data_IF_740546393520
#
_entry.id   IF_740546393520
#
_cell.length_a   1.000
_cell.length_b   1.000
_cell.length_c   1.000
_cell.angle_alpha   90.00
_cell.angle_beta   90.00
_cell.angle_gamma   90.00
#
_symmetry.space_group_name_H-M   'P 1'
#
loop_
_entity.id
_entity.type
_entity.pdbx_description
1 polymer ?
#
# COMPACT_ATOMS: atom_id res chain seq x y z
N UNK A 1 -12.11 13.59 19.50
CA UNK A 1 -11.98 12.18 19.34
C UNK A 1 -11.69 12.20 17.75
N UNK A 2 -10.26 11.59 17.50
CA UNK A 2 -10.31 11.47 16.08
C UNK A 2 -10.89 10.44 15.48
N UNK A 3 -11.86 10.59 14.47
CA UNK A 3 -12.73 9.27 14.27
C UNK A 3 -11.56 8.62 13.38
N UNK A 4 -10.89 7.65 13.34
CA UNK A 4 -9.99 6.87 12.66
C UNK A 4 -10.71 6.47 10.97
N UNK A 5 -10.34 7.04 10.66
CA UNK A 5 -11.21 6.88 8.75
C UNK A 5 -10.96 5.52 8.56
N UNK A 6 -10.11 4.84 9.02
CA UNK A 6 -9.98 3.41 8.49
C UNK A 6 -11.18 2.43 8.89
N UNK A 7 -12.21 1.52 8.74
CA UNK A 7 -13.13 0.78 9.22
C UNK A 7 -12.55 -0.55 8.59
N UNK A 8 -12.48 -0.90 7.65
CA UNK A 8 -11.89 -2.52 6.65
C UNK A 8 -10.36 -2.29 6.20
N UNK A 9 -9.88 -3.26 6.29
CA UNK A 9 -8.73 -3.33 5.29
C UNK A 9 -8.51 -4.57 4.94
N UNK A 10 -7.95 -4.23 3.55
CA UNK A 10 -7.85 -5.97 3.11
C UNK A 10 -6.76 -5.83 2.64
N UNK A 11 -6.55 -7.32 3.11
CA UNK A 11 -5.09 -8.28 3.29
C UNK A 11 -5.29 -9.01 1.79
N UNK A 12 -4.01 -9.58 1.07
CA UNK A 12 -3.81 -10.53 0.05
C UNK A 12 -3.15 -11.21 0.88
N UNK A 13 -3.42 -12.83 0.75
CA UNK A 13 -2.25 -13.75 0.98
C UNK A 13 -2.45 -15.28 0.08
N UNK A 14 -0.94 -15.94 0.30
CA UNK A 14 -0.97 -16.85 -1.05
C UNK A 14 -1.08 -18.14 -0.43
N UNK A 15 -1.86 -19.01 -0.80
CA UNK A 15 -2.15 -20.43 -0.59
C UNK A 15 -1.26 -21.48 -1.38
N UNK A 16 -0.29 -22.01 -1.06
CA UNK A 16 0.34 -22.12 0.71
C UNK A 16 0.61 -19.97 0.92
N UNK A 17 0.75 -20.03 2.01
CA UNK A 17 1.14 -18.94 2.55
C UNK A 17 3.00 -18.90 2.06
N UNK A 18 3.62 -17.11 1.96
CA UNK A 18 4.65 -17.36 1.74
C UNK A 18 5.13 -16.20 2.63
N UNK A 19 6.38 -16.04 2.97
CA UNK A 19 6.74 -15.32 4.12
C UNK A 19 6.84 -13.89 4.26
N UNK A 20 6.34 -13.44 2.65
CA UNK A 20 5.64 -11.90 2.87
C UNK A 20 4.12 -11.74 3.13
N UNK A 21 3.62 -12.91 3.58
CA UNK A 21 2.21 -12.96 3.77
C UNK A 21 1.85 -12.51 5.17
N UNK A 22 2.47 -13.08 6.21
CA UNK A 22 3.01 -12.89 7.29
C UNK A 22 2.99 -11.50 8.29
N UNK A 23 3.87 -10.26 7.61
CA UNK A 23 4.29 -9.24 7.75
C UNK A 23 2.89 -8.48 7.35
N UNK A 24 2.34 -8.66 5.97
CA UNK A 24 1.00 -8.41 6.08
C UNK A 24 -0.25 -8.22 7.12
N UNK A 25 -0.21 -9.56 7.13
CA UNK A 25 -1.25 -10.44 8.11
C UNK A 25 -1.60 -9.13 9.51
N UNK A 26 0.37 -9.12 9.92
CA UNK A 26 0.76 -8.71 11.17
C UNK A 26 0.33 -7.27 11.26
N UNK A 27 0.32 -6.58 9.99
CA UNK A 27 0.31 -5.01 10.10
C UNK A 27 -1.00 -4.63 10.06
N UNK A 28 -1.60 -5.34 9.41
CA UNK A 28 -3.05 -5.07 8.60
C UNK A 28 -4.14 -5.65 9.97
N UNK A 29 -4.04 -6.61 10.84
CA UNK A 29 -4.25 -6.42 12.15
C UNK A 29 -3.90 -5.73 13.59
N UNK A 30 -2.98 -5.38 13.80
CA UNK A 30 -2.22 -3.60 14.11
C UNK A 30 -3.17 -2.64 13.77
N UNK A 31 -3.17 -2.41 13.10
CA UNK A 31 -3.68 -1.44 12.30
C UNK A 31 -5.50 -1.41 12.78
N UNK A 32 -5.70 -2.32 12.32
CA UNK A 32 -7.56 -3.07 13.03
C UNK A 32 -7.27 -2.55 13.95
N UNK A 33 -6.29 -2.82 15.09
CA UNK A 33 -6.89 -3.45 16.67
C UNK A 33 -6.81 -1.32 16.67
N UNK A 34 -5.62 -0.56 16.49
CA UNK A 34 -5.56 0.66 16.28
C UNK A 34 -6.78 1.65 15.77
N UNK A 35 -7.90 1.28 14.76
CA UNK A 35 -8.60 1.98 14.24
C UNK A 35 -9.68 1.58 14.75
N UNK A 36 -10.29 0.31 15.36
CA UNK A 36 -11.39 -0.20 15.56
C UNK A 36 -12.05 -0.57 14.50
N UNK A 37 -11.18 -1.09 13.22
CA UNK A 37 -11.62 -2.06 12.21
C UNK A 37 -11.49 -3.14 12.41
N UNK A 38 -12.02 -3.76 10.69
CA UNK A 38 -11.83 -5.05 10.72
C UNK A 38 -10.89 -5.74 9.62
N UNK A 39 -10.45 -6.91 9.53
CA UNK A 39 -9.64 -7.22 8.34
C UNK A 39 -10.41 -8.41 7.48
N UNK A 40 -10.11 -8.33 5.91
CA UNK A 40 -10.75 -9.01 5.22
C UNK A 40 -9.54 -9.49 4.24
N UNK A 41 -9.59 -10.95 4.67
CA UNK A 41 -7.95 -11.36 4.15
C UNK A 41 -8.82 -12.21 3.27
N UNK A 42 -8.06 -11.94 1.77
CA UNK A 42 -8.63 -12.63 0.36
C UNK A 42 -7.06 -13.70 0.22
N UNK A 43 -7.73 -15.32 0.74
CA UNK A 43 -6.50 -15.89 0.52
C UNK A 43 -7.12 -16.97 -1.13
N UNK A 44 -6.11 -17.16 -1.91
CA UNK A 44 -6.04 -17.46 -3.25
C UNK A 44 -4.48 -18.48 -3.42
N UNK A 45 -4.95 -19.41 -4.55
CA UNK A 45 -4.02 -20.49 -4.92
C UNK A 45 -3.20 -20.01 -5.77
N UNK A 46 -1.89 -20.06 -6.20
CA UNK A 46 -0.51 -19.69 -7.65
C UNK A 46 -0.66 -20.52 -8.50
N UNK A 47 -0.86 -22.09 -8.24
CA UNK A 47 -0.94 -22.97 -8.50
C UNK A 47 -1.41 -23.44 -9.45
N UNK A 48 -1.97 -22.98 -10.56
CA UNK A 48 -2.96 -22.93 -11.89
C UNK A 48 -2.73 -24.51 -12.71
N UNK A 49 -1.76 -24.96 -12.55
CA UNK A 49 -1.22 -26.00 -13.30
C UNK A 49 -2.05 -27.31 -13.19
N UNK A 50 -2.73 -28.26 -11.86
CA UNK A 50 -3.53 -29.41 -11.50
C UNK A 50 -4.82 -28.85 -11.28
N UNK A 51 -5.82 -28.91 -11.61
CA UNK A 51 -7.17 -28.67 -11.46
C UNK A 51 -7.91 -29.71 -10.50
N UNK A 52 -6.99 -30.63 -9.98
CA UNK A 52 -7.37 -31.85 -9.03
C UNK A 52 -6.72 -32.62 -8.37
N UNK A 53 -5.80 -31.56 -7.78
CA UNK A 53 -5.24 -31.92 -6.11
C UNK A 53 -5.85 -31.64 -5.41
N UNK A 54 -5.96 -33.02 -4.91
CA UNK A 54 -6.91 -33.16 -3.62
C UNK A 54 -5.86 -32.33 -2.19
N UNK A 55 -5.16 -31.56 -2.50
CA UNK A 55 -4.19 -30.76 -1.15
C UNK A 55 -4.65 -29.72 -1.15
N UNK A 56 -5.81 -28.94 -1.76
CA UNK A 56 -6.54 -27.71 -1.84
C UNK A 56 -7.21 -27.75 -0.80
N UNK A 57 -7.62 -28.60 0.22
CA UNK A 57 -8.68 -28.17 1.29
C UNK A 57 -7.54 -28.10 2.43
N UNK A 58 -6.64 -29.14 2.30
CA UNK A 58 -5.57 -29.13 3.10
C UNK A 58 -4.87 -27.67 3.75
N UNK A 59 -4.70 -27.12 2.75
CA UNK A 59 -3.83 -26.30 2.82
C UNK A 59 -4.43 -24.31 2.85
N UNK A 60 -6.13 -24.85 2.62
CA UNK A 60 -6.77 -23.88 2.78
C UNK A 60 -6.79 -24.15 4.40
N UNK A 61 -7.24 -25.10 5.03
CA UNK A 61 -7.43 -25.21 6.65
C UNK A 61 -5.93 -24.63 7.49
N UNK A 62 -5.19 -24.91 6.58
CA UNK A 62 -3.78 -24.33 6.92
C UNK A 62 -3.63 -22.97 7.01
N UNK A 63 -3.84 -22.50 6.23
CA UNK A 63 -4.14 -20.61 6.11
C UNK A 63 -5.22 -20.29 7.08
N UNK A 64 -6.26 -21.13 6.98
CA UNK A 64 -7.45 -19.96 8.25
C UNK A 64 -6.47 -20.44 9.36
N UNK A 65 -6.18 -21.13 10.04
CA UNK A 65 -5.97 -21.29 11.22
C UNK A 65 -4.27 -20.52 11.94
N UNK A 66 -3.85 -19.96 10.85
CA UNK A 66 -2.75 -19.29 11.18
C UNK A 66 -3.48 -18.08 10.78
N UNK A 67 -3.73 -17.46 9.91
CA UNK A 67 -4.69 -16.10 10.07
C UNK A 67 -5.24 -16.30 11.50
N UNK A 68 -6.21 -16.97 11.84
CA UNK A 68 -6.65 -16.60 13.26
C UNK A 68 -5.80 -16.90 14.18
N UNK A 69 -4.90 -17.14 14.15
CA UNK A 69 -3.41 -17.36 15.51
C UNK A 69 -3.24 -15.65 15.54
N UNK A 70 -2.80 -15.24 14.24
CA UNK A 70 -2.37 -13.90 14.38
C UNK A 70 -3.27 -13.18 14.59
N UNK A 71 -4.63 -13.14 14.27
CA UNK A 71 -5.84 -12.26 14.63
C UNK A 71 -5.94 -12.05 15.94
N UNK A 72 -5.89 -13.78 16.56
CA UNK A 72 -5.75 -13.72 18.10
C UNK A 72 -5.00 -12.91 19.01
N UNK A 73 -3.72 -13.57 18.44
CA UNK A 73 -2.43 -12.33 19.09
C UNK A 73 -2.69 -11.34 18.89
N UNK A 74 -3.10 -10.30 18.03
CA UNK A 74 -3.04 -9.23 17.86
C UNK A 74 -4.11 -8.44 18.36
N UNK A 75 -5.35 -9.15 18.71
CA UNK A 75 -7.04 -8.93 19.07
C UNK A 75 -7.70 -8.25 18.46
N UNK A 76 -7.37 -8.57 16.58
CA UNK A 76 -8.09 -8.42 15.49
C UNK A 76 -9.13 -8.56 15.05
N UNK A 77 -10.47 -8.49 14.86
CA UNK A 77 -11.28 -9.14 14.26
C UNK A 77 -11.08 -9.68 12.47
N UNK A 78 -10.92 -10.62 12.24
CA UNK A 78 -10.74 -11.28 10.84
C UNK A 78 -11.44 -12.15 10.22
N UNK A 79 -11.91 -11.78 8.45
CA UNK A 79 -12.83 -12.64 8.05
C UNK A 79 -12.24 -12.97 7.05
N UNK A 80 -12.07 -14.57 6.84
CA UNK A 80 -11.34 -15.03 5.28
C UNK A 80 -12.92 -14.64 4.38
N UNK A 81 -11.94 -14.73 3.35
CA UNK A 81 -12.52 -14.52 1.51
C UNK A 81 -11.65 -15.89 1.01
N UNK A 82 -12.38 -17.15 0.85
CA UNK A 82 -12.13 -18.16 -0.59
C UNK A 82 -12.51 -17.60 -1.71
N UNK A 83 -11.37 -17.67 -2.58
CA UNK A 83 -11.61 -17.67 -4.13
C UNK A 83 -10.59 -18.83 -4.76
N UNK A 84 -11.31 -19.88 -4.98
CA UNK A 84 -10.81 -20.50 -6.38
C UNK A 84 -11.05 -20.02 -7.78
N UNK A 85 -10.09 -19.45 -7.91
CA UNK A 85 -9.95 -18.96 -9.39
C UNK A 85 -8.81 -18.94 -10.35
N UNK A 86 -9.29 -19.65 -11.24
CA UNK A 86 -8.04 -19.05 -12.56
C UNK A 86 -7.49 -18.00 -12.38
N UNK A 87 -5.67 -17.86 -12.57
CA UNK A 87 -4.96 -16.80 -12.73
C UNK A 87 -5.58 -15.22 -12.94
N UNK A 88 -6.59 -15.37 -13.82
CA UNK A 88 -7.06 -14.39 -14.74
C UNK A 88 -7.88 -13.23 -14.06
N UNK A 89 -8.43 -13.98 -13.18
CA UNK A 89 -9.61 -13.36 -12.39
C UNK A 89 -8.96 -12.79 -10.93
N UNK A 90 -7.77 -13.05 -10.24
CA UNK A 90 -7.17 -12.75 -9.03
C UNK A 90 -7.09 -11.86 -8.76
N UNK A 91 -6.49 -10.61 -9.65
CA UNK A 91 -6.22 -9.31 -9.60
C UNK A 91 -7.84 -8.69 -9.31
N UNK A 92 -8.85 -8.95 -10.35
CA UNK A 92 -9.97 -8.36 -10.45
C UNK A 92 -10.71 -8.51 -9.08
N UNK A 93 -10.49 -9.98 -8.41
CA UNK A 93 -11.16 -10.33 -6.93
C UNK A 93 -11.10 -9.60 -5.95
N UNK A 94 -9.17 -9.09 -6.03
CA UNK A 94 -8.85 -8.20 -4.65
C UNK A 94 -8.95 -6.96 -4.90
N UNK A 95 -9.09 -6.65 -6.79
CA UNK A 95 -9.64 -4.83 -6.40
C UNK A 95 -11.11 -4.99 -6.07
N UNK A 96 -11.99 -5.97 -6.30
CA UNK A 96 -13.14 -5.79 -5.85
C UNK A 96 -13.82 -5.77 -4.41
N UNK A 97 -12.89 -6.73 -3.78
CA UNK A 97 -12.98 -6.69 -2.59
C UNK A 97 -11.87 -5.33 -1.55
N UNK A 98 -11.01 -4.84 -2.31
CA UNK A 98 -10.54 -3.63 -2.31
C UNK A 98 -11.67 -2.13 -2.11
N UNK A 99 -12.68 -2.40 -2.79
CA UNK A 99 -13.36 -1.14 -3.24
C UNK A 99 -14.30 -1.43 -2.23
N UNK A 100 -14.66 -2.32 -1.15
CA UNK A 100 -15.02 -2.10 0.30
C UNK A 100 -14.52 -2.20 1.18
N UNK A 101 -13.29 -1.66 1.20
CA UNK A 101 -12.17 -1.32 2.25
C UNK A 101 -11.59 -0.04 1.99
N UNK A 102 -11.02 0.06 3.01
CA UNK A 102 -10.57 1.75 3.06
C UNK A 102 -8.96 1.80 2.90
N UNK A 103 -8.59 0.76 3.30
CA UNK A 103 -6.76 0.69 2.86
C UNK A 103 -6.39 -1.27 1.99
N UNK A 104 -5.89 -1.07 1.66
CA UNK A 104 -5.32 -2.88 0.99
C UNK A 104 -3.65 -2.87 1.37
N UNK A 105 -3.67 -4.27 1.73
CA UNK A 105 -1.91 -4.23 2.25
C UNK A 105 -1.52 -5.32 1.35
N UNK A 106 -0.33 -5.34 0.68
CA UNK A 106 0.19 -6.42 -0.05
C UNK A 106 1.37 -7.06 0.56
N UNK A 107 2.09 -7.63 1.11
CA UNK A 107 3.03 -8.42 1.55
C UNK A 107 4.02 -8.37 -0.22
N UNK A 108 5.46 -7.87 -0.14
CA UNK A 108 6.06 -7.84 -1.44
C UNK A 108 6.89 -9.00 -1.33
N UNK A 109 7.19 -9.42 -2.08
CA UNK A 109 7.99 -10.80 -2.53
C UNK A 109 9.48 -10.77 -2.58
N UNK A 110 10.57 -11.00 -2.48
CA UNK A 110 11.85 -11.07 -2.37
C UNK A 110 11.65 -10.88 -4.17
N UNK A 111 11.38 -11.59 -4.59
CA UNK A 111 10.83 -12.20 -6.38
C UNK A 111 9.53 -11.77 -7.28
N UNK A 112 9.33 -10.43 -7.12
CA UNK A 112 8.22 -10.09 -7.71
C UNK A 112 7.77 -10.82 -9.29
N UNK A 113 6.54 -11.77 -9.18
CA UNK A 113 6.22 -12.37 -10.45
C UNK A 113 5.15 -11.69 -11.36
N UNK A 114 5.08 -11.75 -12.43
CA UNK A 114 4.49 -11.03 -12.99
C UNK A 114 2.92 -11.23 -12.61
N UNK A 115 2.26 -12.21 -12.21
CA UNK A 115 1.13 -12.18 -11.04
C UNK A 115 1.25 -11.14 -10.33
N UNK A 116 2.13 -11.28 -9.07
CA UNK A 116 1.98 -9.90 -8.48
C UNK A 116 1.66 -8.72 -8.75
N UNK A 117 2.35 -8.63 -10.07
CA UNK A 117 2.16 -6.88 -10.47
C UNK A 117 0.92 -6.95 -11.40
N UNK A 118 0.67 -7.96 -11.89
CA UNK A 118 -0.80 -7.73 -12.57
C UNK A 118 -1.98 -7.68 -11.19
N UNK A 119 -2.10 -8.20 -9.98
CA UNK A 119 -2.66 -8.21 -8.88
C UNK A 119 -2.68 -6.93 -8.25
N UNK A 120 -1.09 -6.40 -8.22
CA UNK A 120 -0.78 -5.19 -7.63
C UNK A 120 -1.42 -3.87 -8.79
N UNK A 121 -1.68 -3.63 -9.67
CA UNK A 121 -2.29 -3.41 -10.84
C UNK A 121 -3.41 -3.05 -10.48
N UNK A 122 -4.14 -4.19 -10.70
CA UNK A 122 -5.47 -4.20 -10.17
C UNK A 122 -6.09 -3.52 -8.89
N UNK A 123 -5.17 -3.70 -8.18
CA UNK A 123 -5.83 -3.18 -6.84
C UNK A 123 -5.58 -1.63 -6.41
N UNK A 124 -4.25 -0.81 -7.00
CA UNK A 124 -4.32 0.49 -7.19
C UNK A 124 -5.04 0.93 -7.78
N UNK A 125 -5.07 0.93 -9.37
CA UNK A 125 -6.43 1.32 -10.18
C UNK A 125 -7.69 1.44 -9.99
N UNK A 126 -8.27 -0.16 -9.85
CA UNK A 126 -9.45 -0.55 -9.51
C UNK A 126 -9.95 -0.29 -8.68
N UNK A 127 -9.24 -0.99 -7.34
CA UNK A 127 -9.53 -1.11 -5.94
C UNK A 127 -9.66 -0.03 -5.03
N UNK A 128 -8.57 0.51 -4.63
CA UNK A 128 -8.29 2.02 -3.66
C UNK A 128 -6.86 2.03 -3.48
N UNK A 129 -6.52 2.55 -2.28
CA UNK A 129 -5.29 2.89 -1.85
C UNK A 129 -4.74 1.52 -1.34
N UNK A 130 -3.39 1.43 -1.95
CA UNK A 130 -2.49 -0.05 -1.42
C UNK A 130 -1.31 0.04 -0.46
N UNK A 131 -1.24 -0.12 0.58
CA UNK A 131 0.43 -0.03 1.22
C UNK A 131 1.18 -1.52 0.64
N UNK A 132 2.09 -1.37 0.17
CA UNK A 132 3.55 -2.17 -0.50
C UNK A 132 4.16 -2.63 1.32
N UNK A 133 4.87 -3.70 1.69
CA UNK A 133 5.12 -3.80 3.13
C UNK A 133 6.15 -4.69 2.07
N UNK A 134 7.69 -4.63 2.15
CA UNK A 134 8.64 -5.72 1.68
C UNK A 134 8.26 -6.45 2.79
N UNK A 135 8.99 -7.84 2.47
CA UNK A 135 8.84 -8.55 2.64
C UNK A 135 10.36 -8.71 4.43
N UNK A 136 11.26 -8.07 4.06
CA UNK A 136 12.26 -8.00 5.08
C UNK A 136 12.00 -6.49 5.69
N UNK A 137 10.82 -5.90 5.86
CA UNK A 137 10.49 -4.86 6.84
C UNK A 137 10.40 -5.46 8.58
N UNK A 138 10.75 -4.48 8.79
CA UNK A 138 11.19 -4.90 10.73
C UNK A 138 9.06 -4.55 10.97
N UNK A 139 8.53 -5.47 12.70
CA UNK A 139 7.62 -5.29 12.11
C UNK A 139 6.86 -4.34 12.66
N UNK A 140 6.35 -3.26 11.78
CA UNK A 140 5.85 -2.26 12.12
C UNK A 140 4.54 -2.36 12.75
N UNK A 141 3.96 -1.84 14.32
CA UNK A 141 2.69 -1.63 15.05
C UNK A 141 2.15 0.11 14.44
N UNK A 142 3.39 1.03 14.54
CA UNK A 142 2.90 2.29 14.14
C UNK A 142 3.90 2.85 13.15
N UNK A 143 3.29 4.05 12.43
CA UNK A 143 4.13 4.50 12.10
C UNK A 143 4.16 6.07 12.72
N UNK A 144 5.63 6.68 12.63
CA UNK A 144 5.87 7.85 13.33
C UNK A 144 5.68 9.44 11.78
N UNK A 145 6.54 9.06 11.01
CA UNK A 145 6.81 9.69 9.60
C UNK A 145 6.40 8.86 8.39
N UNK A 146 5.31 9.55 7.37
CA UNK A 146 4.68 9.20 6.29
C UNK A 146 5.62 10.45 5.58
N UNK A 147 6.54 10.45 4.47
CA UNK A 147 6.51 11.21 2.91
C UNK A 147 5.06 11.35 2.08
N UNK A 148 4.63 12.15 1.62
CA UNK A 148 4.04 12.35 0.63
C UNK A 148 4.67 12.74 -0.49
N UNK A 149 4.83 11.86 -1.04
CA UNK A 149 5.40 12.78 -2.81
C UNK A 149 4.09 13.05 -3.74
N UNK A 150 4.24 14.66 -3.35
CA UNK A 150 3.29 15.49 -4.07
C UNK A 150 3.88 16.26 -5.69
N UNK A 151 2.64 15.84 -6.22
CA UNK A 151 2.35 16.64 -7.56
C UNK A 151 1.20 16.60 -7.72
N UNK A 152 0.48 18.12 -8.03
CA UNK A 152 -1.03 18.66 -7.82
C UNK A 152 -1.46 17.05 -8.78
N UNK A 153 -2.54 16.38 -8.45
CA UNK A 153 -3.41 15.75 -8.92
C UNK A 153 -4.06 14.47 -8.59
N UNK A 154 -5.15 14.21 -9.14
CA UNK A 154 -6.09 13.19 -8.44
C UNK A 154 -5.63 11.92 -7.43
N UNK A 155 -4.37 11.65 -8.47
CA UNK A 155 -3.59 10.14 -7.86
C UNK A 155 -2.82 10.73 -6.41
N UNK A 156 -2.03 12.10 -6.64
CA UNK A 156 -1.85 12.44 -5.16
C UNK A 156 -2.44 12.62 -3.95
N UNK A 157 -3.67 13.44 -4.56
CA UNK A 157 -4.73 13.62 -3.57
C UNK A 157 -5.15 12.45 -3.13
N UNK A 158 -5.49 11.22 -3.52
CA UNK A 158 -5.83 10.28 -2.52
C UNK A 158 -4.70 9.45 -2.09
N UNK A 159 -3.50 9.73 -2.41
CA UNK A 159 -2.53 9.52 -1.49
C UNK A 159 -2.26 10.05 0.03
N UNK A 160 -2.57 11.27 -0.49
CA UNK A 160 -2.35 12.08 0.98
C UNK A 160 -3.61 11.51 2.09
N UNK A 161 -4.59 11.87 0.81
CA UNK A 161 -5.80 11.14 2.33
C UNK A 161 -5.98 9.77 3.13
N UNK A 162 -4.78 8.79 1.78
CA UNK A 162 -4.88 7.46 2.49
C UNK A 162 -3.73 7.37 3.53
N UNK A 163 -3.22 8.41 3.40
CA UNK A 163 -1.80 8.91 4.33
C UNK A 163 -2.74 9.63 5.79
N UNK A 164 -2.91 10.62 5.68
CA UNK A 164 -3.54 10.49 6.63
C UNK A 164 -4.76 9.70 7.43
N UNK A 165 -5.28 9.22 6.87
CA UNK A 165 -5.99 8.05 7.32
C UNK A 165 -4.95 6.57 8.31
N UNK A 166 -4.02 6.47 7.40
CA UNK A 166 -2.67 5.57 8.32
C UNK A 166 -2.22 6.48 9.27
N UNK A 167 -2.19 7.28 9.18
CA UNK A 167 -1.32 8.15 10.76
C UNK A 167 -2.27 8.14 11.76
N UNK A 168 -1.62 7.43 13.06
CA UNK A 168 -1.57 7.35 14.25
C UNK A 168 -1.88 9.01 14.83
N UNK A 169 -2.08 9.11 15.90
CA UNK A 169 -2.08 10.69 16.55
C UNK A 169 -0.83 11.10 16.65
N UNK A 170 0.38 10.29 16.90
CA UNK A 170 1.69 10.76 16.71
C UNK A 170 2.36 10.92 15.47
N UNK A 171 1.73 10.57 14.68
CA UNK A 171 2.18 10.30 13.35
C UNK A 171 2.36 11.75 12.93
N UNK A 172 4.21 12.12 11.96
CA UNK A 172 3.97 12.96 11.52
C UNK A 172 3.89 13.38 9.41
N UNK A 173 3.01 14.11 8.79
CA UNK A 173 3.11 14.33 7.67
C UNK A 173 4.30 15.14 6.53
N UNK A 174 5.14 14.38 6.20
CA UNK A 174 5.81 15.53 5.10
C UNK A 174 5.36 15.53 3.89
N UNK A 175 4.49 16.87 3.12
CA UNK A 175 4.32 16.65 2.27
C UNK A 175 5.75 16.99 1.15
N UNK A 176 6.16 16.10 0.66
CA UNK A 176 7.64 16.31 -0.38
C UNK A 176 7.24 16.55 -1.91
N UNK A 177 7.37 17.73 -2.35
CA UNK A 177 7.30 17.85 -3.75
C UNK A 177 8.67 18.09 -4.61
N UNK A 178 9.06 17.98 -5.70
CA UNK A 178 10.05 17.56 -6.24
C UNK A 178 10.30 18.80 -7.19
N UNK A 179 11.03 19.58 -6.78
CA UNK A 179 11.67 20.93 -7.65
C UNK A 179 12.25 20.52 -9.03
N UNK A 180 11.67 21.12 -10.12
CA UNK A 180 11.89 21.29 -11.00
C UNK A 180 12.47 22.36 -11.76
N UNK A 181 13.68 22.27 -12.79
CA UNK A 181 14.94 22.84 -12.91
C UNK A 181 14.15 24.10 -13.59
N UNK A 182 12.88 24.08 -14.15
CA UNK A 182 12.20 24.80 -14.89
C UNK A 182 11.19 25.50 -14.51
N UNK A 183 10.27 25.74 -12.80
CA UNK A 183 9.46 25.79 -12.20
C UNK A 183 10.12 27.35 -11.73
N UNK A 184 9.44 28.14 -12.45
CA UNK A 184 10.07 29.63 -11.85
C UNK A 184 9.01 30.00 -10.46
N UNK A 185 8.04 29.42 -10.33
CA UNK A 185 7.37 29.25 -9.04
C UNK A 185 7.21 27.82 -7.89
N UNK A 186 8.11 27.77 -6.86
CA UNK A 186 7.26 26.87 -5.92
C UNK A 186 5.95 26.94 -6.36
N UNK A 187 5.50 25.86 -6.53
CA UNK A 187 3.83 25.14 -6.62
C UNK A 187 3.15 25.29 -5.39
N UNK A 188 2.15 26.29 -4.91
CA UNK A 188 1.61 26.82 -3.61
C UNK A 188 0.82 25.65 -3.23
N UNK A 189 0.63 24.65 -4.11
CA UNK A 189 -0.32 22.89 -4.04
C UNK A 189 0.51 22.32 -2.85
N UNK A 190 1.54 22.34 -2.88
CA UNK A 190 2.19 22.01 -1.71
C UNK A 190 2.29 22.22 -0.19
N UNK A 191 1.92 23.51 -0.16
CA UNK A 191 1.43 24.12 1.17
C UNK A 191 0.11 24.04 1.24
N UNK A 192 -0.57 24.22 0.33
CA UNK A 192 -2.06 23.78 0.75
C UNK A 192 -2.74 22.44 1.01
N UNK A 193 -1.37 21.07 -0.03
CA UNK A 193 -1.58 19.84 0.73
C UNK A 193 -1.41 20.03 2.35
N UNK A 194 -0.29 20.26 2.76
CA UNK A 194 -0.26 20.85 4.06
C UNK A 194 -1.18 21.00 5.16
N UNK A 195 -1.86 22.05 4.86
CA UNK A 195 -2.75 22.76 5.15
C UNK A 195 -4.10 22.05 5.37
N UNK A 196 -3.67 20.90 4.53
CA UNK A 196 -5.26 20.14 4.38
C UNK A 196 -5.15 19.30 5.41
N UNK A 197 -3.77 18.41 5.41
CA UNK A 197 -2.84 17.29 6.33
C UNK A 197 -3.54 17.83 7.37
N UNK A 198 -3.07 19.10 8.02
CA UNK A 198 -3.18 20.03 9.24
C UNK A 198 -4.57 20.11 9.83
N UNK A 199 -5.99 20.38 8.86
CA UNK A 199 -7.19 20.28 9.63
C UNK A 199 -7.52 19.12 9.39
N UNK A 200 -7.05 18.04 8.88
CA UNK A 200 -7.17 16.91 9.68
C UNK A 200 -7.05 16.35 11.05
N UNK A 201 -5.92 17.19 11.71
CA UNK A 201 -5.37 17.08 12.84
C UNK A 201 -4.13 16.44 12.85
N UNK A 202 -3.63 16.04 11.68
CA UNK A 202 -2.60 15.24 11.62
C UNK A 202 -0.87 16.58 11.65
N UNK A 203 -0.18 16.29 12.22
CA UNK A 203 0.81 17.10 12.40
C UNK A 203 1.53 17.18 10.50
N UNK A 204 1.93 18.39 10.29
CA UNK A 204 2.00 18.32 8.69
C UNK A 204 3.34 19.24 8.68
N UNK A 205 3.90 19.03 7.98
CA UNK A 205 4.77 20.06 6.93
C UNK A 205 4.87 19.81 5.53
N UNK A 206 5.50 21.23 4.98
CA UNK A 206 6.36 21.26 3.80
C UNK A 206 7.54 21.04 3.31
N UNK A 207 8.35 20.44 2.65
CA UNK A 207 9.49 20.08 2.00
C UNK A 207 9.18 20.30 0.64
N UNK A 208 9.94 21.18 0.34
CA UNK A 208 10.70 21.48 -1.17
C UNK A 208 11.51 20.28 -1.41
N UNK A 209 12.03 19.62 -2.36
CA UNK A 209 12.73 18.28 -2.77
C UNK A 209 13.66 18.75 -3.81
N UNK A 210 15.23 18.96 -3.47
CA UNK A 210 15.78 19.50 -5.31
C UNK A 210 16.13 18.25 -5.69
N UNK A 211 15.58 18.21 -6.90
CA UNK A 211 15.88 16.70 -7.98
C UNK A 211 17.76 16.25 -7.91
N UNK A 212 18.34 17.49 -8.28
CA UNK A 212 19.89 17.45 -7.90
C UNK A 212 20.22 16.76 -9.40
N UNK A 213 19.49 17.07 -10.37
CA UNK A 213 19.57 15.72 -11.82
C UNK A 213 19.13 14.24 -11.64
N UNK A 214 18.88 13.69 -10.44
CA UNK A 214 17.96 12.48 -10.67
C UNK A 214 16.67 12.77 -10.80
N UNK A 215 16.03 11.34 -11.30
CA UNK A 215 14.97 11.02 -11.29
C UNK A 215 14.12 11.00 -10.03
N UNK A 216 12.46 11.46 -10.49
CA UNK A 216 11.86 11.83 -9.29
C UNK A 216 11.52 10.53 -8.31
N UNK A 217 11.36 9.52 -8.68
CA UNK A 217 11.29 8.36 -7.34
C UNK A 217 12.47 8.43 -7.18
N UNK A 218 13.62 8.38 -7.11
CA UNK A 218 15.11 8.34 -6.63
C UNK A 218 15.46 9.58 -5.97
N UNK A 219 15.32 10.59 -6.09
CA UNK A 219 15.15 11.39 -5.13
C UNK A 219 14.13 12.00 -4.18
N UNK A 220 12.88 10.85 -4.23
CA UNK A 220 11.96 10.89 -3.09
C UNK A 220 12.22 9.82 -2.43
N UNK A 221 12.63 8.66 -2.51
CA UNK A 221 13.72 7.68 -1.53
C UNK A 221 14.24 8.28 -1.37
N UNK A 222 15.51 9.10 -1.64
CA UNK A 222 16.72 9.60 -0.95
C UNK A 222 16.38 10.85 0.54
N UNK A 223 15.73 11.48 -0.28
CA UNK A 223 14.96 12.10 1.16
C UNK A 223 13.86 11.69 1.78
N UNK A 224 12.99 10.19 1.70
CA UNK A 224 12.22 9.78 2.87
C UNK A 224 13.44 9.29 3.67
N UNK A 225 14.67 8.27 3.40
CA UNK A 225 16.07 8.00 3.89
C UNK A 225 16.31 9.24 4.71
N UNK A 226 16.57 10.65 4.16
CA UNK A 226 17.20 11.73 5.13
C UNK A 226 15.83 11.80 6.58
N UNK A 227 15.01 12.33 5.95
CA UNK A 227 13.93 12.78 6.65
C UNK A 227 13.54 11.44 8.14
N UNK A 228 13.61 9.97 7.48
CA UNK A 228 13.81 8.99 8.73
C UNK A 228 11.85 8.71 8.16
N UNK A 229 11.45 8.69 6.86
CA UNK A 229 10.33 7.94 6.66
C UNK A 229 10.21 6.96 7.21
N UNK A 230 9.16 6.48 7.58
CA UNK A 230 8.65 4.86 8.17
C UNK A 230 7.77 4.77 6.17
N UNK A 231 7.26 5.18 6.13
CA UNK A 231 6.38 5.15 4.81
C UNK A 231 6.56 6.32 3.51
N UNK A 232 6.41 5.95 2.06
CA UNK A 232 6.21 6.50 1.28
C UNK A 232 5.19 6.77 0.31
N UNK A 233 4.32 7.36 0.54
CA UNK A 233 3.11 7.65 -0.30
C UNK A 233 2.95 8.23 -1.18
N UNK A 234 2.70 7.95 -2.36
CA UNK A 234 2.33 8.80 -3.76
C UNK A 234 1.26 7.93 -4.36
N UNK A 235 0.99 9.45 -5.39
CA UNK A 235 -0.28 8.79 -6.35
C UNK A 235 0.25 8.05 -7.46
N UNK A 236 -0.23 7.08 -7.86
CA UNK A 236 -0.07 6.39 -8.96
C UNK A 236 -1.30 6.63 -10.14
N UNK A 237 0.20 7.07 -11.50
CA UNK A 237 -0.94 7.49 -12.51
C UNK A 237 -0.65 6.12 -13.45
N UNK A 238 -2.05 5.95 -14.36
CA UNK A 238 -2.04 4.87 -15.17
C UNK A 238 -1.46 6.10 -16.62
N UNK A 239 -0.76 5.63 -17.24
CA UNK A 239 -0.42 6.41 -18.94
C UNK A 239 -0.64 5.78 -19.95
N UNK A 240 -1.93 5.75 -20.57
CA UNK A 240 -2.26 5.70 -22.10
C UNK A 240 -3.08 4.06 -22.21
N UNK A 241 -3.42 4.13 -22.95
CA UNK A 241 -4.34 2.83 -23.50
C UNK A 241 -3.07 1.42 -24.07
N UNK A 242 -2.11 1.50 -23.94
CA UNK A 242 -0.83 0.81 -24.84
C UNK A 242 -0.41 0.09 -23.98
N UNK A 243 -0.78 -0.85 -24.00
CA UNK A 243 -0.18 -2.57 -23.10
C UNK A 243 1.18 -3.03 -22.07
N UNK A 244 1.90 -1.23 -22.63
CA UNK A 244 3.52 -1.86 -22.54
C UNK A 244 3.66 -0.79 -21.23
N UNK A 245 3.30 0.42 -20.82
CA UNK A 245 3.32 1.30 -19.59
C UNK A 245 2.46 1.49 -18.81
N UNK A 246 2.15 0.38 -18.09
CA UNK A 246 0.97 0.44 -16.64
C UNK A 246 1.15 1.79 -15.85
N UNK A 247 2.25 1.77 -15.73
CA UNK A 247 2.98 2.90 -14.51
C UNK A 247 3.32 3.99 -14.78
N UNK A 248 3.12 5.06 -13.69
CA UNK A 248 3.59 6.53 -14.03
C UNK A 248 5.01 6.33 -13.95
N UNK A 249 6.20 6.95 -14.09
CA UNK A 249 7.68 7.50 -13.92
C UNK A 249 7.68 6.27 -12.46
N UNK A 250 7.65 6.81 -11.36
CA UNK A 250 7.73 6.24 -9.93
C UNK A 250 7.08 5.42 -9.21
N UNK A 251 5.84 4.99 -9.86
CA UNK A 251 5.15 3.59 -9.52
C UNK A 251 6.11 2.32 -10.40
N UNK A 252 6.34 2.55 -11.77
CA UNK A 252 7.29 1.73 -12.72
C UNK A 252 8.51 1.69 -12.06
N UNK A 253 9.14 2.68 -11.25
CA UNK A 253 10.55 2.63 -10.82
C UNK A 253 10.13 1.60 -9.54
N UNK A 254 9.15 1.38 -8.79
CA UNK A 254 9.20 0.96 -7.75
C UNK A 254 8.85 -0.37 -7.83
N UNK A 255 8.13 -0.69 -9.49
CA UNK A 255 8.31 -1.95 -9.21
C UNK A 255 9.30 -2.74 -10.30
N UNK A 256 10.51 -1.79 -10.82
CA UNK A 256 11.92 -2.10 -10.90
C UNK A 256 12.71 -2.32 -10.56
N UNK A 257 12.84 -1.26 -9.67
CA UNK A 257 14.22 -1.20 -8.77
C UNK A 257 13.52 -2.59 -7.31
N UNK A 258 12.55 -2.22 -7.30
CA UNK A 258 11.97 -2.84 -5.86
C UNK A 258 11.64 -2.09 -4.34
N UNK A 259 10.64 -2.45 -3.84
CA UNK A 259 10.21 -1.81 -2.42
C UNK A 259 11.14 -2.37 -1.57
N UNK A 260 11.98 -0.59 -1.21
CA UNK A 260 12.81 -0.34 -0.12
C UNK A 260 12.15 -0.06 1.59
N UNK A 261 11.14 0.17 1.09
CA UNK A 261 10.63 0.25 2.51
C UNK A 261 8.84 0.73 2.14
N UNK A 262 8.05 -0.03 3.79
CA UNK A 262 6.72 0.33 3.23
C UNK A 262 6.74 1.56 2.46
N UNK A 263 5.29 1.05 1.44
CA UNK A 263 4.93 2.23 -0.08
C UNK A 263 3.37 2.11 -0.05
N UNK A 264 2.85 3.46 0.00
CA UNK A 264 1.59 3.49 0.08
C UNK A 264 1.10 4.10 -1.42
N UNK A 265 0.08 3.72 -2.58
CA UNK A 265 0.13 4.23 -3.65
C UNK A 265 -1.44 4.21 -3.86
N UNK A 266 -1.77 5.18 -4.64
CA UNK A 266 -3.21 5.74 -4.62
C UNK A 266 -3.53 5.61 -6.24
N UNK A 267 -4.27 4.99 -6.98
CA UNK A 267 -4.22 5.25 -8.06
C UNK A 267 -5.66 6.37 -8.60
#
# INVERSE_FOLDING_TARGET
>A
MNSTLIRRIAVRVERPLVPSDEGAVRLACSLAVRAGASVQALAYETNVLSPHSSHGDETLTAVQEMLEVWAQEAGAPIALHERTNFAEGIGETFATLLQLCDLGILGVPAQQSAGFRMISSAAIFDGGPVLFLPENSAPVHNFARIMVGWKPGAAASRALKAAIALAGSDCEIIVAQIEEPNTSRADESGIEATHFAAAHGVRAQFQAIPARGRHAHAALLAAAEEFGADVLATGAIRHGPIHQSLFGSVTKDLFEDGFHRPTLLAG
#
